data_IF_566115154524
#
_entry.id   IF_566115154524
#
_cell.length_a   1.000
_cell.length_b   1.000
_cell.length_c   1.000
_cell.angle_alpha   90.00
_cell.angle_beta   90.00
_cell.angle_gamma   90.00
#
_symmetry.space_group_name_H-M   'P 1'
#
loop_
_entity.id
_entity.type
_entity.pdbx_description
1 polymer ?
#
# COMPACT_ATOMS: atom_id res chain seq x y z
N UNK A 1 -8.70 7.67 14.23
CA UNK A 1 -7.56 8.40 14.61
C UNK A 1 -6.85 7.74 15.79
N UNK A 2 -5.80 8.16 15.82
CA UNK A 2 -4.78 7.66 16.88
C UNK A 2 -5.12 8.57 17.96
N UNK A 3 -5.27 7.37 19.65
CA UNK A 3 -5.66 7.59 20.59
C UNK A 3 -4.41 8.90 21.48
N UNK A 4 -5.03 9.63 22.12
CA UNK A 4 -3.48 10.42 22.69
C UNK A 4 -2.37 9.95 23.75
N UNK A 5 -3.34 8.41 24.13
CA UNK A 5 -1.86 7.76 24.96
C UNK A 5 -1.27 7.07 24.09
N UNK A 6 -1.63 6.68 22.14
CA UNK A 6 -0.53 6.24 21.49
C UNK A 6 0.41 7.07 21.05
N UNK A 7 0.30 8.90 20.79
CA UNK A 7 0.56 9.39 20.12
C UNK A 7 1.48 10.39 21.38
N UNK A 8 1.47 9.73 22.99
CA UNK A 8 2.40 10.53 23.85
C UNK A 8 3.48 9.47 23.98
N UNK A 9 3.18 7.88 23.91
CA UNK A 9 4.36 6.39 23.83
C UNK A 9 4.79 7.00 22.63
N UNK A 10 4.36 7.43 21.14
CA UNK A 10 5.32 7.53 20.46
C UNK A 10 6.39 8.36 20.81
N UNK A 11 5.85 9.92 21.18
CA UNK A 11 6.85 10.82 21.67
C UNK A 11 7.79 10.44 22.62
N UNK A 12 7.50 9.75 23.78
CA UNK A 12 8.43 8.91 24.49
C UNK A 12 9.36 8.11 23.62
N UNK A 13 9.18 7.53 23.02
CA UNK A 13 9.79 6.40 22.03
C UNK A 13 11.04 7.09 21.25
N UNK A 14 10.52 8.18 20.52
CA UNK A 14 11.44 9.08 19.83
C UNK A 14 12.65 9.60 20.72
N UNK A 15 12.65 9.73 21.91
CA UNK A 15 13.76 9.90 23.11
C UNK A 15 14.81 8.96 23.03
N UNK A 16 14.28 7.64 22.12
CA UNK A 16 15.62 6.71 22.12
C UNK A 16 15.82 5.99 21.72
N UNK A 17 15.12 5.79 20.55
CA UNK A 17 15.26 5.34 18.77
C UNK A 17 14.91 6.16 18.12
N UNK A 18 15.04 6.06 16.76
CA UNK A 18 14.26 6.94 15.18
C UNK A 18 12.78 5.82 15.29
N UNK A 19 12.06 6.70 15.15
CA UNK A 19 10.46 6.47 14.70
C UNK A 19 10.13 6.57 13.37
N UNK A 20 9.50 5.80 12.31
CA UNK A 20 8.91 5.79 11.17
C UNK A 20 7.65 5.78 10.94
N UNK A 21 6.77 6.25 10.39
CA UNK A 21 5.51 5.58 10.22
C UNK A 21 5.48 5.27 8.11
N UNK A 22 5.16 4.01 8.15
CA UNK A 22 4.82 3.87 6.62
C UNK A 22 3.28 3.17 6.42
N UNK A 23 2.43 4.07 5.50
CA UNK A 23 1.55 3.58 5.04
C UNK A 23 1.34 3.19 3.10
N UNK A 24 0.16 2.81 2.82
CA UNK A 24 0.36 2.82 1.60
C UNK A 24 -0.69 3.69 0.92
N UNK A 25 -1.53 4.48 1.88
CA UNK A 25 -2.36 5.55 1.85
C UNK A 25 -1.74 6.97 1.28
N UNK A 26 -2.04 8.06 0.65
CA UNK A 26 -1.75 9.31 0.59
C UNK A 26 -1.49 10.03 1.89
N UNK A 27 -0.66 10.68 1.83
CA UNK A 27 0.00 12.08 2.75
C UNK A 27 -1.32 12.77 3.75
N UNK A 28 -2.69 12.67 2.88
CA UNK A 28 -3.53 13.57 3.26
C UNK A 28 -4.23 12.32 4.26
N UNK A 29 -4.78 11.32 4.07
CA UNK A 29 -5.29 10.27 4.52
C UNK A 29 -4.39 10.10 6.20
N UNK A 30 -3.00 10.05 6.12
CA UNK A 30 -1.97 9.83 7.05
C UNK A 30 -1.94 10.56 8.50
N UNK A 31 -2.28 11.57 7.73
CA UNK A 31 -2.51 13.30 8.41
C UNK A 31 -3.64 12.99 8.62
N UNK A 32 -4.81 12.67 8.06
CA UNK A 32 -5.69 12.69 8.92
C UNK A 32 -6.09 11.70 10.15
N UNK A 33 -5.16 10.34 9.98
CA UNK A 33 -5.33 9.53 10.79
C UNK A 33 -4.58 9.73 12.06
N UNK A 34 -3.21 10.50 11.69
CA UNK A 34 -2.16 10.55 12.74
C UNK A 34 -2.12 12.14 13.72
N UNK A 35 -2.79 13.17 12.85
CA UNK A 35 -2.63 14.73 12.82
C UNK A 35 -1.73 15.12 11.70
N UNK A 36 -2.22 16.71 11.44
CA UNK A 36 -2.08 17.69 10.21
C UNK A 36 -0.64 18.01 10.85
N UNK A 37 0.31 17.26 11.34
CA UNK A 37 1.76 17.58 11.89
C UNK A 37 2.88 16.63 11.96
N UNK A 38 1.71 15.23 11.45
CA UNK A 38 2.52 14.21 11.44
C UNK A 38 4.18 14.25 10.46
N UNK A 39 4.16 14.79 9.66
CA UNK A 39 5.86 14.86 8.93
C UNK A 39 6.54 15.40 9.58
N UNK A 40 6.15 16.67 11.01
CA UNK A 40 7.37 17.17 11.81
C UNK A 40 7.34 16.35 13.29
N UNK A 41 5.94 15.67 13.38
CA UNK A 41 5.64 14.58 14.65
C UNK A 41 6.86 13.58 14.71
N UNK A 42 7.14 12.76 13.30
CA UNK A 42 7.76 11.78 13.01
C UNK A 42 9.25 11.74 12.52
N UNK A 43 10.18 11.03 12.81
CA UNK A 43 11.74 11.59 11.75
C UNK A 43 11.43 10.52 10.51
N UNK A 44 10.69 10.12 10.27
CA UNK A 44 9.93 9.03 9.07
C UNK A 44 9.27 9.20 8.22
N UNK A 45 8.56 9.86 7.41
CA UNK A 45 7.01 10.10 7.15
C UNK A 45 6.79 9.29 5.98
N UNK A 46 6.31 8.07 5.65
CA UNK A 46 6.58 7.40 4.29
C UNK A 46 5.07 6.97 3.48
N UNK A 47 4.47 7.72 3.00
CA UNK A 47 3.14 7.65 2.39
C UNK A 47 3.29 7.03 1.22
N UNK A 48 2.03 6.86 0.49
CA UNK A 48 2.31 5.49 -0.65
C UNK A 48 3.43 4.26 -0.64
N UNK A 49 3.54 3.61 0.56
CA UNK A 49 4.69 2.67 0.89
C UNK A 49 6.58 3.30 0.86
N UNK A 50 6.44 4.74 1.13
CA UNK A 50 7.64 4.99 0.65
C UNK A 50 7.80 6.12 -0.78
N UNK A 51 7.01 5.73 -1.40
CA UNK A 51 7.02 6.78 -3.44
C UNK A 51 7.19 7.99 -2.39
N UNK A 52 6.51 8.64 -1.61
CA UNK A 52 6.74 9.75 -0.96
C UNK A 52 7.02 10.01 0.15
N UNK A 53 8.47 9.99 0.49
CA UNK A 53 9.47 10.36 2.14
C UNK A 53 9.72 11.28 2.38
N UNK A 54 9.36 11.50 3.62
CA UNK A 54 9.72 12.83 4.48
C UNK A 54 10.71 12.19 5.74
N UNK A 55 12.01 13.15 5.88
CA UNK A 55 13.16 12.85 6.98
C UNK A 55 12.47 14.33 7.58
N UNK A 56 12.99 13.93 8.97
CA UNK A 56 12.91 15.45 9.68
C UNK A 56 12.09 16.65 9.30
N UNK A 57 10.71 16.51 8.59
CA UNK A 57 9.76 17.42 8.06
C UNK A 57 10.36 17.96 6.71
N UNK A 58 11.05 17.39 6.32
CA UNK A 58 11.84 17.16 4.57
C UNK A 58 11.20 16.54 3.73
N UNK A 59 10.72 16.42 2.39
CA UNK A 59 10.80 15.92 1.32
C UNK A 59 12.53 15.03 0.98
N UNK A 60 12.68 13.99 1.29
CA UNK A 60 13.38 13.48 0.52
C UNK A 60 13.43 12.29 -0.50
N UNK A 61 12.01 12.54 -0.56
CA UNK A 61 11.99 11.11 -2.00
C UNK A 61 10.79 11.04 -2.65
N UNK A 62 10.72 11.22 -4.03
CA UNK A 62 9.38 11.33 -4.50
C UNK A 62 9.32 10.36 -5.24
N UNK A 63 8.45 9.56 -6.28
CA UNK A 63 8.80 8.39 -7.12
C UNK A 63 7.46 8.66 -7.93
N UNK A 64 7.08 8.35 -9.09
CA UNK A 64 5.54 8.20 -9.73
C UNK A 64 5.30 6.99 -10.63
N UNK A 65 4.90 6.55 -10.87
CA UNK A 65 4.28 5.43 -11.76
C UNK A 65 4.88 5.98 -13.35
N UNK A 66 4.27 6.92 -13.40
CA UNK A 66 4.98 7.47 -14.55
C UNK A 66 6.29 7.83 -15.03
N UNK A 67 6.85 8.74 -13.83
CA UNK A 67 8.59 8.75 -13.97
C UNK A 67 9.19 7.32 -13.70
N UNK A 68 8.60 6.46 -13.79
CA UNK A 68 9.19 5.23 -13.20
C UNK A 68 9.37 4.50 -14.32
N UNK A 69 8.24 4.12 -14.98
CA UNK A 69 7.74 3.09 -15.67
C UNK A 69 7.97 3.68 -17.53
N UNK A 70 7.22 5.13 -17.71
CA UNK A 70 7.72 5.44 -18.53
C UNK A 70 6.52 5.73 -19.58
N UNK A 71 6.23 6.99 -20.39
CA UNK A 71 4.73 7.20 -20.77
C UNK A 71 4.64 6.22 -22.49
N UNK A 72 5.90 5.76 -22.99
CA UNK A 72 5.67 5.08 -23.85
C UNK A 72 5.17 3.55 -23.24
N UNK A 73 5.44 3.05 -22.68
CA UNK A 73 5.20 1.75 -21.79
C UNK A 73 3.82 1.97 -21.68
N UNK A 74 3.74 2.96 -20.82
CA UNK A 74 2.69 2.84 -19.95
C UNK A 74 1.02 3.14 -20.95
N UNK A 75 1.21 4.24 -21.96
CA UNK A 75 0.66 4.17 -23.16
C UNK A 75 0.33 2.53 -24.07
N UNK A 76 0.99 1.79 -24.43
CA UNK A 76 1.07 0.77 -24.83
C UNK A 76 0.19 -0.41 -23.79
N UNK A 77 0.00 -0.30 -22.40
CA UNK A 77 -0.12 -0.97 -21.05
C UNK A 77 -1.88 -0.88 -21.19
N UNK A 78 -1.80 0.68 -21.42
CA UNK A 78 -3.51 1.61 -21.23
C UNK A 78 -3.82 1.02 -22.64
N UNK A 79 -3.50 1.45 -23.47
CA UNK A 79 -3.86 0.92 -24.64
C UNK A 79 -5.09 -0.86 -25.06
N UNK A 80 -3.70 -1.42 -24.78
CA UNK A 80 -4.05 -2.88 -24.68
C UNK A 80 -5.06 -2.91 -23.99
N UNK A 81 -5.12 -2.66 -22.71
CA UNK A 81 -6.02 -2.97 -21.59
C UNK A 81 -7.36 -2.31 -21.77
N UNK A 82 -7.59 -1.12 -22.61
CA UNK A 82 -8.73 -0.77 -23.21
C UNK A 82 -9.24 -1.85 -23.79
N UNK A 83 -8.69 -2.39 -24.56
CA UNK A 83 -8.97 -2.84 -26.09
C UNK A 83 -9.17 -4.28 -25.38
N UNK A 84 -8.85 -4.85 -24.33
CA UNK A 84 -8.95 -5.55 -24.00
C UNK A 84 -10.81 -5.81 -23.02
N UNK A 85 -10.88 -5.09 -22.04
CA UNK A 85 -11.78 -4.45 -21.45
C UNK A 85 -13.03 -4.22 -22.83
N UNK A 86 -12.51 -3.27 -24.01
CA UNK A 86 -14.00 -3.35 -24.93
C UNK A 86 -14.18 -5.10 -25.39
N UNK A 87 -13.51 -5.57 -25.60
CA UNK A 87 -13.98 -7.08 -25.89
C UNK A 87 -14.03 -7.77 -25.19
N UNK A 88 -14.41 -7.75 -24.11
CA UNK A 88 -15.15 -8.44 -22.72
C UNK A 88 -16.52 -8.38 -22.70
N UNK A 89 -16.91 -9.63 -22.65
CA UNK A 89 -18.16 -10.20 -22.57
C UNK A 89 -18.56 -10.19 -20.77
N UNK A 90 -19.28 -8.97 -20.52
CA UNK A 90 -19.66 -9.09 -19.52
C UNK A 90 -20.78 -8.50 -19.18
N UNK A 91 -21.95 -8.73 -18.55
CA UNK A 91 -23.17 -8.24 -18.26
C UNK A 91 -23.25 -6.60 -18.11
N UNK A 92 -22.38 -5.89 -17.65
CA UNK A 92 -22.75 -4.55 -16.93
C UNK A 92 -20.90 -4.24 -17.38
N UNK A 93 -21.14 -3.14 -18.49
CA UNK A 93 -19.98 -2.07 -17.56
C UNK A 93 -20.78 -0.48 -18.40
N UNK A 94 -19.79 0.46 -17.02
CA UNK A 94 -20.17 1.44 -16.57
C UNK A 94 -18.67 2.27 -17.53
N UNK A 95 -17.90 3.11 -16.33
CA UNK A 95 -16.65 4.00 -16.55
C UNK A 95 -15.89 4.05 -15.63
N UNK A 96 -15.34 4.75 -15.77
CA UNK A 96 -13.79 3.99 -15.14
C UNK A 96 -12.57 2.98 -14.87
N UNK A 97 -12.43 2.62 -16.19
CA UNK A 97 -11.89 1.33 -16.37
C UNK A 97 -10.48 1.33 -16.01
N UNK A 98 -10.06 2.04 -16.35
CA UNK A 98 -8.26 2.37 -15.50
C UNK A 98 -8.37 3.49 -14.83
N UNK A 99 -8.07 3.48 -13.86
CA UNK A 99 -8.16 5.04 -12.71
C UNK A 99 -6.53 4.97 -13.03
N UNK A 100 -5.81 5.91 -12.96
CA UNK A 100 -4.12 6.20 -12.96
C UNK A 100 -3.90 6.92 -11.59
N UNK A 101 -3.38 6.35 -10.85
CA UNK A 101 -2.82 7.16 -9.05
C UNK A 101 -1.52 7.19 -9.42
N UNK A 102 -1.12 8.22 -8.42
CA UNK A 102 0.61 8.22 -8.16
C UNK A 102 1.71 7.24 -8.34
N UNK A 103 1.36 6.17 -7.42
CA UNK A 103 1.53 4.93 -7.61
C UNK A 103 1.78 3.66 -8.35
N UNK A 104 0.00 3.56 -9.36
CA UNK A 104 -0.26 2.57 -9.42
C UNK A 104 -1.13 3.16 -10.65
N UNK A 105 -2.08 1.89 -11.30
CA UNK A 105 -3.19 1.75 -11.90
C UNK A 105 -4.19 0.78 -10.65
N UNK A 106 -5.28 1.61 -10.92
CA UNK A 106 -6.54 0.87 -10.98
C UNK A 106 -7.42 -0.26 -11.89
N UNK A 107 -7.39 -0.73 -12.28
CA UNK A 107 -8.08 -1.83 -13.51
C UNK A 107 -9.48 -2.19 -12.86
N UNK A 108 -10.47 -1.93 -13.40
CA UNK A 108 -11.58 -2.67 -13.40
C UNK A 108 -12.68 -3.10 -14.49
N UNK A 109 -12.65 -4.34 -14.98
CA UNK A 109 -13.48 -4.20 -16.08
C UNK A 109 -14.98 -3.89 -16.13
N UNK A 110 -15.73 -3.77 -15.28
CA UNK A 110 -16.92 -3.26 -15.39
C UNK A 110 -17.27 -1.57 -14.59
N UNK A 111 -15.73 -1.20 -14.40
CA UNK A 111 -15.68 0.06 -14.29
C UNK A 111 -16.03 0.47 -13.10
N UNK A 112 -15.76 1.61 -12.56
CA UNK A 112 -15.46 2.31 -11.18
C UNK A 112 -16.44 2.82 -10.84
N UNK A 113 -17.53 3.69 -11.39
CA UNK A 113 -18.62 4.27 -11.82
C UNK A 113 -20.06 3.16 -11.34
N UNK A 114 -19.80 2.25 -11.48
CA UNK A 114 -20.71 1.13 -10.85
C UNK A 114 -21.36 1.35 -9.54
N UNK A 115 -22.73 1.32 -9.46
CA UNK A 115 -23.61 1.09 -8.08
C UNK A 115 -22.53 0.21 -7.34
N UNK A 116 -23.50 0.18 -5.81
CA UNK A 116 -22.88 -1.00 -4.96
C UNK A 116 -23.35 -2.29 -5.16
N UNK A 117 -24.61 -2.27 -5.68
CA UNK A 117 -25.36 -3.21 -6.06
C UNK A 117 -24.74 -3.91 -7.54
N UNK A 118 -24.08 -3.33 -8.09
CA UNK A 118 -23.40 -3.90 -9.42
C UNK A 118 -22.29 -4.07 -8.62
N UNK A 119 -21.49 -3.72 -7.92
CA UNK A 119 -20.55 -4.17 -7.99
C UNK A 119 -20.63 -5.48 -7.05
N UNK A 120 -21.64 -5.64 -5.77
CA UNK A 120 -21.93 -7.54 -5.68
C UNK A 120 -22.34 -8.42 -6.25
N UNK A 121 -22.82 -7.79 -7.94
CA UNK A 121 -23.36 -8.78 -8.83
C UNK A 121 -22.23 -8.79 -9.63
N UNK A 122 -21.47 -7.88 -10.03
CA UNK A 122 -20.24 -8.20 -10.37
C UNK A 122 -19.07 -9.25 -9.67
N UNK A 123 -18.92 -9.06 -8.85
CA UNK A 123 -18.07 -10.02 -7.75
C UNK A 123 -18.30 -11.37 -7.75
N UNK A 124 -19.91 -11.62 -7.67
CA UNK A 124 -20.43 -12.92 -7.75
C UNK A 124 -20.13 -13.40 -9.19
N UNK A 125 -20.48 -12.37 -10.16
CA UNK A 125 -20.23 -13.37 -11.41
C UNK A 125 -18.85 -13.43 -11.51
N UNK A 126 -17.52 -12.58 -11.10
CA UNK A 126 -16.20 -12.85 -11.28
C UNK A 126 -15.49 -14.20 -10.52
N UNK A 127 -16.63 -14.40 -9.38
CA UNK A 127 -16.06 -15.16 -8.53
C UNK A 127 -16.51 -17.09 -9.24
N UNK A 128 -17.84 -16.80 -10.42
CA UNK A 128 -18.09 -18.43 -11.30
C UNK A 128 -16.74 -17.72 -12.40
N UNK A 129 -16.64 -16.88 -13.29
CA UNK A 129 -16.34 -16.66 -14.61
C UNK A 129 -14.66 -16.56 -14.82
N UNK A 130 -14.17 -16.23 -13.47
CA UNK A 130 -13.06 -15.87 -13.34
C UNK A 130 -12.50 -14.43 -13.98
N UNK A 131 -13.27 -13.48 -14.22
CA UNK A 131 -12.73 -12.45 -15.18
C UNK A 131 -11.91 -11.81 -15.40
N UNK A 132 -11.80 -11.18 -13.79
CA UNK A 132 -10.41 -10.43 -13.20
C UNK A 132 -8.51 -11.64 -13.41
N UNK A 133 -9.31 -12.71 -13.04
CA UNK A 133 -7.80 -13.70 -12.66
C UNK A 133 -7.30 -13.82 -14.19
N UNK A 134 -8.40 -13.79 -15.11
CA UNK A 134 -8.11 -14.13 -16.70
C UNK A 134 -7.63 -13.23 -17.37
N UNK A 135 -8.17 -12.09 -16.92
CA UNK A 135 -7.57 -11.05 -17.61
C UNK A 135 -6.18 -10.74 -16.56
N UNK A 136 -5.71 -10.97 -15.41
CA UNK A 136 -4.60 -10.63 -14.67
C UNK A 136 -3.90 -11.35 -15.38
N UNK A 137 -3.79 -13.12 -15.88
CA UNK A 137 -2.60 -13.67 -16.30
C UNK A 137 -2.55 -13.29 -17.92
N UNK A 138 -3.35 -12.52 -18.35
CA UNK A 138 -3.09 -12.26 -19.98
C UNK A 138 -2.06 -10.71 -20.20
N UNK A 139 -2.60 -10.15 -19.26
CA UNK A 139 -1.76 -8.62 -18.76
C UNK A 139 -0.41 -8.97 -18.36
N UNK A 140 -0.58 -10.01 -17.01
CA UNK A 140 0.96 -10.96 -17.25
C UNK A 140 1.78 -11.40 -17.65
N UNK A 141 1.47 -12.10 -19.06
CA UNK A 141 1.91 -12.75 -20.04
C UNK A 141 2.37 -12.03 -20.67
N UNK A 142 1.61 -11.09 -21.23
CA UNK A 142 2.19 -9.64 -22.18
C UNK A 142 2.87 -8.47 -21.92
N UNK A 143 3.13 -8.51 -20.67
CA UNK A 143 3.51 -7.38 -20.03
C UNK A 143 4.55 -8.21 -18.87
N UNK A 144 5.47 -9.14 -19.20
CA UNK A 144 5.89 -9.54 -18.27
C UNK A 144 7.64 -8.89 -17.92
N UNK A 145 7.69 -8.47 -19.15
CA UNK A 145 9.18 -7.17 -19.82
C UNK A 145 9.39 -6.31 -18.62
N UNK A 146 7.98 -5.73 -18.13
CA UNK A 146 7.51 -4.56 -17.37
C UNK A 146 8.32 -4.76 -15.86
N UNK A 147 7.78 -6.03 -15.53
CA UNK A 147 8.12 -6.55 -14.10
C UNK A 147 7.24 -5.57 -13.02
N UNK A 148 5.99 -5.66 -13.56
CA UNK A 148 4.47 -5.61 -12.57
C UNK A 148 4.26 -6.45 -12.09
N UNK A 149 3.78 -6.03 -10.84
CA UNK A 149 2.96 -6.72 -9.39
C UNK A 149 1.44 -6.73 -9.80
N UNK A 150 0.32 -7.39 -10.22
CA UNK A 150 -0.97 -7.36 -10.52
C UNK A 150 -1.31 -8.08 -8.74
N UNK A 151 -2.38 -7.30 -8.20
CA UNK A 151 -3.17 -7.65 -7.11
C UNK A 151 -4.62 -7.48 -7.08
N UNK A 152 -4.96 -8.42 -7.14
CA UNK A 152 -6.55 -8.68 -7.52
C UNK A 152 -7.23 -8.45 -5.75
N UNK A 153 -8.28 -7.13 -5.62
CA UNK A 153 -8.37 -6.70 -4.47
C UNK A 153 -9.91 -6.20 -4.71
N UNK A 154 -10.38 -6.35 -2.99
CA UNK A 154 -11.95 -5.76 -3.77
C UNK A 154 -13.03 -6.84 -4.31
N UNK A 155 -14.04 -5.99 -4.80
CA UNK A 155 -15.06 -6.50 -5.32
C UNK A 155 -14.87 -6.61 -7.03
N UNK A 156 -14.11 -5.43 -7.55
CA UNK A 156 -14.27 -5.33 -9.26
C UNK A 156 -12.90 -4.92 -9.54
N UNK A 157 -12.03 -4.47 -8.85
CA UNK A 157 -11.04 -4.07 -9.27
C UNK A 157 -9.63 -5.17 -9.12
N UNK A 158 -8.40 -4.76 -9.61
CA UNK A 158 -6.98 -5.04 -9.23
C UNK A 158 -5.97 -3.89 -9.96
N UNK A 159 -5.08 -3.69 -8.61
CA UNK A 159 -3.75 -2.48 -8.87
C UNK A 159 -3.17 -3.08 -9.54
N UNK A 160 -2.25 -2.46 -10.35
CA UNK A 160 -1.09 -2.79 -11.19
C UNK A 160 -0.12 -1.58 -10.96
N UNK A 161 0.91 -2.25 -10.43
CA UNK A 161 1.83 -1.23 -9.52
C UNK A 161 3.21 -1.84 -10.44
N UNK A 162 4.75 -1.53 -10.14
CA UNK A 162 6.19 -2.14 -10.53
C UNK A 162 6.53 -3.18 -9.51
N UNK A 163 7.26 -4.02 -9.53
CA UNK A 163 7.31 -5.10 -8.15
C UNK A 163 8.33 -4.33 -7.58
N UNK A 164 8.23 -4.85 -6.22
CA UNK A 164 8.99 -4.13 -5.30
C UNK A 164 8.29 -2.47 -4.51
N UNK A 165 6.67 -2.27 -5.41
CA UNK A 165 5.91 -0.97 -4.57
C UNK A 165 5.37 -1.22 -3.51
N UNK A 166 5.61 -2.48 -2.62
CA UNK A 166 4.40 -2.59 -1.48
C UNK A 166 5.63 -2.10 -0.31
N UNK A 167 5.36 -2.11 0.94
CA UNK A 167 5.72 -1.42 1.96
C UNK A 167 7.41 -1.41 1.90
N UNK A 168 7.73 -2.34 1.68
CA UNK A 168 9.26 -3.04 1.27
C UNK A 168 10.49 -1.99 0.87
N UNK A 169 9.40 -0.94 0.02
CA UNK A 169 9.92 0.15 -0.77
C UNK A 169 10.89 1.38 0.08
N UNK A 170 9.97 1.67 1.18
CA UNK A 170 10.55 2.56 1.78
C UNK A 170 12.48 2.05 2.89
N UNK A 171 12.41 0.98 2.74
CA UNK A 171 13.83 0.52 3.08
C UNK A 171 14.82 0.97 2.34
N UNK A 172 14.56 1.27 1.46
CA UNK A 172 15.97 2.11 0.73
C UNK A 172 16.19 3.60 1.13
N UNK A 173 15.37 4.02 2.10
CA UNK A 173 15.60 5.13 2.50
C UNK A 173 16.40 4.82 4.04
N UNK A 174 16.55 4.12 4.72
CA UNK A 174 16.62 3.58 6.05
C UNK A 174 18.09 2.80 5.65
N UNK A 175 18.79 2.46 4.89
CA UNK A 175 20.12 1.95 4.65
C UNK A 175 21.13 1.78 5.48
N UNK A 176 21.01 3.22 6.45
CA UNK A 176 22.23 3.43 7.27
C UNK A 176 21.60 2.72 9.07
N UNK A 177 20.44 2.49 8.70
CA UNK A 177 19.89 1.31 10.39
C UNK A 177 20.71 -0.03 9.84
N UNK A 178 21.07 -0.58 11.21
CA UNK A 178 21.79 -1.82 11.47
C UNK A 178 20.67 -2.44 12.33
N UNK A 179 19.60 -1.99 12.73
CA UNK A 179 18.50 -2.90 13.32
C UNK A 179 16.98 -2.02 12.75
N UNK A 180 16.38 -2.72 12.57
CA UNK A 180 15.06 -1.81 12.13
C UNK A 180 13.85 -2.71 12.45
N UNK A 181 12.96 -2.56 13.85
CA UNK A 181 12.12 -3.16 14.11
C UNK A 181 10.77 -2.44 13.30
N UNK A 182 9.83 -3.71 12.43
CA UNK A 182 8.54 -3.33 11.68
C UNK A 182 7.41 -3.63 12.87
N UNK A 183 6.32 -3.06 12.85
CA UNK A 183 5.16 -3.36 13.76
C UNK A 183 3.56 -3.35 12.73
N UNK A 184 2.95 -4.37 12.35
CA UNK A 184 2.05 -3.98 11.04
C UNK A 184 0.58 -5.12 11.72
N UNK A 185 0.11 -4.82 11.48
CA UNK A 185 -1.71 -5.69 11.55
C UNK A 185 -1.94 -6.99 10.66
N UNK A 186 -1.61 -6.26 9.17
CA UNK A 186 -2.22 -7.24 7.99
C UNK A 186 -0.38 -8.33 7.80
N UNK A 187 0.00 -8.74 8.40
CA UNK A 187 1.40 -9.45 7.75
C UNK A 187 1.36 -10.96 7.62
N UNK A 188 0.23 -11.48 7.72
CA UNK A 188 -0.19 -12.92 7.04
C UNK A 188 -0.05 -12.44 5.22
N UNK A 189 0.17 -13.83 4.90
CA UNK A 189 0.25 -13.78 3.40
C UNK A 189 -0.73 -12.67 2.47
N UNK A 190 -0.53 -12.06 1.81
CA UNK A 190 -1.57 -11.53 1.24
C UNK A 190 -2.15 -10.64 1.58
N UNK A 191 -1.71 -10.00 3.31
CA UNK A 191 -2.12 -8.76 3.52
C UNK A 191 -0.81 -7.60 3.08
N UNK A 192 -1.09 -6.58 3.32
CA UNK A 192 -0.43 -5.49 2.85
C UNK A 192 1.08 -5.36 3.87
N UNK A 193 0.78 -6.11 4.92
CA UNK A 193 2.33 -5.55 5.53
C UNK A 193 3.30 -6.94 5.55
N UNK A 194 2.55 -7.79 4.50
CA UNK A 194 3.46 -9.19 4.42
C UNK A 194 4.87 -9.22 3.96
N UNK A 195 5.10 -8.45 2.94
CA UNK A 195 6.33 -8.20 2.56
C UNK A 195 7.43 -7.40 3.21
N UNK A 196 6.87 -6.30 3.95
CA UNK A 196 8.01 -5.63 4.87
C UNK A 196 8.32 -6.40 6.71
N UNK A 197 7.03 -7.46 6.76
CA UNK A 197 6.89 -8.15 7.81
C UNK A 197 8.09 -9.27 7.71
N UNK A 198 8.49 -9.89 6.68
CA UNK A 198 9.20 -10.62 6.36
C UNK A 198 10.51 -10.72 5.74
N UNK A 199 10.57 -9.44 5.65
CA UNK A 199 11.72 -8.58 4.92
C UNK A 199 13.27 -9.31 6.06
N UNK A 200 14.20 -9.10 5.65
CA UNK A 200 15.55 -10.15 6.06
C UNK A 200 16.05 -8.42 7.02
N UNK A 201 15.74 -7.20 5.88
CA UNK A 201 16.06 -6.15 7.01
C UNK A 201 15.25 -5.55 8.03
N UNK A 202 14.45 -6.54 8.40
CA UNK A 202 13.38 -5.94 9.80
C UNK A 202 13.32 -6.99 10.43
N UNK A 203 12.93 -6.35 11.80
CA UNK A 203 12.56 -7.55 12.84
C UNK A 203 11.33 -7.30 13.02
N UNK A 204 10.56 -8.33 12.03
CA UNK A 204 9.04 -7.73 12.11
C UNK A 204 7.79 -7.92 13.74
N UNK A 205 7.56 -7.79 13.34
CA UNK A 205 5.99 -7.43 15.16
C UNK A 205 4.54 -7.70 14.73
N UNK A 206 3.87 -8.54 14.73
CA UNK A 206 2.59 -9.04 14.49
C UNK A 206 1.61 -8.25 15.52
N UNK A 207 1.15 -7.70 14.80
CA UNK A 207 -0.05 -6.41 15.89
C UNK A 207 -0.27 -4.77 15.77
N UNK A 208 -0.63 -4.24 16.21
CA UNK A 208 -0.63 -2.55 16.59
C UNK A 208 0.35 -2.57 17.68
N UNK A 209 0.98 -1.02 17.74
CA UNK A 209 1.62 -1.21 19.43
C UNK A 209 0.32 -0.55 20.33
N UNK A 210 0.21 -1.95 20.83
CA UNK A 210 -0.94 -1.67 22.16
C UNK A 210 -0.14 -1.47 23.10
N UNK A 211 -0.70 -0.64 24.14
CA UNK A 211 -0.39 0.43 25.00
C UNK A 211 -0.86 -0.85 26.25
N UNK A 212 -0.38 -1.68 26.99
CA UNK A 212 -1.09 -1.95 28.68
C UNK A 212 -0.22 -1.55 29.23
N UNK A 213 -0.47 -0.63 30.10
CA UNK A 213 -0.40 0.42 31.15
C UNK A 213 -0.30 -0.79 32.42
N UNK A 214 1.05 -1.23 32.62
CA UNK A 214 1.90 -1.79 34.28
C UNK A 214 3.07 -1.30 34.58
N UNK A 215 2.77 -0.06 35.32
CA UNK A 215 4.03 0.56 36.30
C UNK A 215 4.41 -0.81 37.28
N UNK A 216 5.69 -1.30 36.68
CA UNK A 216 6.25 -1.50 38.00
C UNK A 216 7.79 -2.06 36.88
N UNK A 217 8.54 -1.15 37.46
CA UNK A 217 10.07 -1.09 36.90
C UNK A 217 10.31 -1.09 35.82
N UNK A 218 11.12 0.65 35.76
CA UNK A 218 11.76 1.04 35.03
C UNK A 218 12.84 0.58 33.80
N UNK A 219 11.44 0.02 33.10
CA UNK A 219 11.87 -0.46 31.53
C UNK A 219 10.63 -0.47 31.29
N UNK A 220 10.75 0.36 29.46
CA UNK A 220 9.99 0.07 28.50
C UNK A 220 9.78 -1.42 28.05
N UNK A 221 8.84 -2.38 28.92
CA UNK A 221 8.71 -3.56 27.97
C UNK A 221 7.47 -3.19 26.95
N UNK A 222 7.83 -3.13 25.49
CA UNK A 222 7.21 -3.30 24.51
C UNK A 222 6.41 -4.81 24.60
N UNK A 223 4.96 -4.82 25.64
CA UNK A 223 4.63 -5.98 25.49
C UNK A 223 3.20 -5.90 24.07
N UNK A 224 3.74 -7.20 23.61
CA UNK A 224 2.27 -7.32 22.38
C UNK A 224 1.01 -8.19 23.06
N UNK A 225 -0.04 -7.58 22.59
CA UNK A 225 -1.33 -8.89 23.17
C UNK A 225 -1.79 -8.78 21.47
N UNK A 226 -2.28 -10.51 21.73
CA UNK A 226 -2.03 -11.42 20.25
C UNK A 226 -3.72 -11.51 20.17
#
# INVERSE_FOLDING_TARGET
MATPEMIEFMQELQKNVTVGIVGGSDLSKISEQLGKTVVNDYDYVFSENGLVAHKDGKLIGTQSLKSFVGEEKLKEFINFTLHYIADLDIPIKRGTFIEFRSGMLNVSPIGRNCSQEERDEFERYDKVHNVRPKMVAVLREKFSHLNLTFSIGGQISFDVFPQGWDKTYCLRYLQDFHVIHFFGDKTYKGGNDHEIYESERTIGHKGLLYISTFTHYGHFQCLMEG
#
